data_IF_645119811455
#
_entry.id   IF_645119811455
#
_cell.length_a   1.000
_cell.length_b   1.000
_cell.length_c   1.000
_cell.angle_alpha   90.00
_cell.angle_beta   90.00
_cell.angle_gamma   90.00
#
_symmetry.space_group_name_H-M   'P 1'
#
loop_
_entity.id
_entity.type
_entity.pdbx_description
1 polymer ?
#
# COMPACT_ATOMS: atom_id res chain seq x y z
N UNK A 1 -13.06 -53.76 -27.58
CA UNK A 1 -12.50 -52.69 -27.79
C UNK A 1 -12.95 -51.25 -26.74
N UNK A 2 -13.05 -51.83 -25.58
CA UNK A 2 -13.39 -50.36 -24.76
C UNK A 2 -12.32 -50.13 -24.10
N UNK A 3 -10.79 -50.76 -23.84
CA UNK A 3 -9.88 -50.27 -23.21
C UNK A 3 -8.64 -49.44 -23.78
N UNK A 4 -8.92 -49.27 -24.98
CA UNK A 4 -7.71 -48.43 -25.26
C UNK A 4 -7.91 -46.71 -24.93
N UNK A 5 -9.26 -46.64 -24.66
CA UNK A 5 -9.72 -45.09 -24.98
C UNK A 5 -9.45 -44.84 -23.83
N UNK A 6 -9.75 -45.30 -22.42
CA UNK A 6 -9.19 -44.97 -21.16
C UNK A 6 -7.80 -45.04 -20.55
N UNK A 7 -7.62 -45.42 -21.13
CA UNK A 7 -5.81 -45.41 -21.13
C UNK A 7 -5.15 -43.81 -21.63
N UNK A 8 -5.87 -44.52 -22.72
CA UNK A 8 -5.46 -42.86 -22.96
C UNK A 8 -6.04 -41.27 -22.69
N UNK A 9 -7.09 -41.08 -22.33
CA UNK A 9 -7.69 -40.41 -21.58
C UNK A 9 -6.68 -39.88 -20.00
N UNK A 10 -6.63 -41.26 -18.86
CA UNK A 10 -5.72 -41.05 -17.92
C UNK A 10 -3.93 -40.66 -18.37
N UNK A 11 -3.36 -41.08 -19.42
CA UNK A 11 -2.42 -40.45 -19.54
C UNK A 11 -2.31 -39.02 -20.09
N UNK A 12 -3.31 -38.35 -20.80
CA UNK A 12 -3.50 -37.04 -21.18
C UNK A 12 -3.58 -36.36 -20.30
N UNK A 13 -4.61 -36.66 -18.76
CA UNK A 13 -5.36 -35.80 -17.71
C UNK A 13 -4.02 -36.01 -16.85
N UNK A 14 -2.69 -36.86 -16.64
CA UNK A 14 -1.32 -36.91 -16.16
C UNK A 14 -0.55 -35.90 -16.42
N UNK A 15 0.01 -36.12 -18.12
CA UNK A 15 0.59 -35.01 -18.55
C UNK A 15 0.05 -33.69 -18.73
N UNK A 16 -1.05 -33.27 -18.40
CA UNK A 16 -1.59 -31.71 -17.81
C UNK A 16 -1.64 -31.76 -16.55
N UNK A 17 -1.85 -32.78 -15.86
CA UNK A 17 -1.86 -32.01 -14.41
C UNK A 17 -0.28 -32.10 -14.20
N UNK A 18 0.96 -32.31 -14.71
CA UNK A 18 2.54 -32.40 -14.44
C UNK A 18 2.72 -31.31 -15.37
N UNK A 19 2.25 -31.37 -16.44
CA UNK A 19 2.57 -29.58 -17.06
C UNK A 19 2.34 -28.50 -16.09
N UNK A 20 0.80 -28.53 -15.82
CA UNK A 20 0.00 -27.04 -14.91
C UNK A 20 1.12 -27.24 -13.58
N UNK A 21 1.58 -28.64 -12.66
CA UNK A 21 2.44 -28.43 -11.68
C UNK A 21 3.69 -28.22 -11.95
N UNK A 22 4.27 -28.39 -12.49
CA UNK A 22 5.48 -27.73 -13.13
C UNK A 22 5.78 -26.24 -13.53
N UNK A 23 4.70 -25.63 -14.29
CA UNK A 23 4.07 -24.26 -14.57
C UNK A 23 4.27 -23.44 -13.14
N UNK A 24 3.54 -24.25 -12.36
CA UNK A 24 3.02 -23.26 -10.98
C UNK A 24 4.51 -23.34 -10.25
N UNK A 25 4.52 -24.59 -10.21
CA UNK A 25 6.11 -24.64 -8.99
C UNK A 25 7.24 -23.31 -10.34
N UNK A 26 7.69 -23.74 -11.00
CA UNK A 26 8.48 -22.50 -11.91
C UNK A 26 8.25 -20.98 -11.66
N UNK A 27 6.62 -20.52 -11.39
CA UNK A 27 6.37 -19.23 -11.54
C UNK A 27 6.60 -19.40 -10.26
N UNK A 28 6.70 -19.95 -9.25
CA UNK A 28 6.66 -20.10 -7.76
C UNK A 28 7.91 -19.91 -7.11
N UNK A 29 8.98 -20.35 -7.85
CA UNK A 29 10.65 -20.61 -7.83
C UNK A 29 10.61 -18.88 -8.50
N UNK A 30 10.59 -18.29 -9.17
CA UNK A 30 10.97 -17.22 -9.88
C UNK A 30 10.40 -15.97 -8.93
N UNK A 31 9.38 -16.23 -7.98
CA UNK A 31 9.01 -15.61 -7.36
C UNK A 31 10.00 -15.16 -5.81
N UNK A 32 11.16 -16.26 -5.62
CA UNK A 32 12.42 -16.37 -4.25
C UNK A 32 13.01 -15.02 -4.90
N UNK A 33 14.33 -14.96 -4.08
CA UNK A 33 15.62 -13.99 -4.54
C UNK A 33 16.53 -14.58 -5.31
N UNK A 34 16.72 -15.88 -5.68
CA UNK A 34 17.62 -16.57 -6.49
C UNK A 34 16.50 -16.00 -7.85
N UNK A 35 15.39 -17.15 -8.17
CA UNK A 35 14.56 -16.53 -9.20
C UNK A 35 14.39 -15.07 -10.02
N UNK A 36 14.25 -13.97 -9.01
CA UNK A 36 14.52 -12.79 -9.37
C UNK A 36 15.70 -12.16 -9.62
N UNK A 37 17.07 -13.09 -9.26
CA UNK A 37 18.32 -12.59 -9.63
C UNK A 37 18.22 -13.04 -10.90
N UNK A 38 18.36 -14.62 -11.27
CA UNK A 38 18.37 -14.85 -12.73
C UNK A 38 17.52 -14.43 -13.62
N UNK A 39 16.19 -14.01 -13.56
CA UNK A 39 15.23 -13.05 -14.27
C UNK A 39 16.30 -11.66 -14.96
N UNK A 40 16.62 -11.16 -13.36
CA UNK A 40 17.32 -9.71 -14.05
C UNK A 40 18.54 -9.90 -14.59
N UNK A 41 19.40 -11.14 -14.26
CA UNK A 41 20.53 -11.54 -15.20
C UNK A 41 19.60 -11.84 -16.77
N UNK A 42 18.66 -12.73 -16.96
CA UNK A 42 18.54 -12.39 -18.26
C UNK A 42 17.76 -11.31 -18.62
N UNK A 43 18.19 -9.87 -17.97
CA UNK A 43 17.65 -8.83 -18.90
C UNK A 43 15.89 -9.04 -18.75
N UNK A 44 15.29 -9.17 -17.93
CA UNK A 44 13.63 -9.38 -17.23
C UNK A 44 13.39 -8.15 -16.47
N UNK A 45 13.16 -6.73 -17.09
CA UNK A 45 12.63 -6.03 -16.19
C UNK A 45 11.60 -6.44 -15.36
N UNK A 46 11.46 -5.39 -14.21
CA UNK A 46 10.41 -5.79 -13.23
C UNK A 46 9.22 -4.59 -14.31
N UNK A 47 7.75 -5.35 -14.88
CA UNK A 47 7.22 -4.66 -15.76
C UNK A 47 6.67 -3.29 -15.31
N UNK A 48 6.74 -3.15 -13.86
CA UNK A 48 6.64 -2.02 -13.49
C UNK A 48 7.22 -0.86 -13.96
N UNK A 49 8.79 -0.91 -13.61
CA UNK A 49 9.55 0.05 -14.09
C UNK A 49 9.45 0.53 -15.49
N UNK A 50 8.43 -0.06 -16.39
CA UNK A 50 8.18 0.86 -17.84
C UNK A 50 6.97 1.17 -18.07
N UNK A 51 6.09 1.32 -17.19
CA UNK A 51 4.81 2.10 -17.01
C UNK A 51 4.46 3.10 -17.09
N UNK A 52 3.97 3.53 -17.96
CA UNK A 52 4.19 5.36 -18.15
C UNK A 52 3.26 6.10 -17.20
N UNK A 53 3.17 7.10 -16.80
CA UNK A 53 2.68 8.32 -15.58
C UNK A 53 1.38 8.35 -16.31
N UNK A 54 0.61 8.26 -17.60
CA UNK A 54 -0.53 8.48 -17.81
C UNK A 54 -1.25 7.64 -17.61
N UNK A 55 -0.77 5.92 -17.62
CA UNK A 55 -1.21 4.63 -17.35
C UNK A 55 -1.67 4.88 -15.87
N UNK A 56 -0.43 5.30 -14.51
CA UNK A 56 -0.52 5.11 -13.44
C UNK A 56 -1.17 6.41 -12.81
N UNK A 57 -1.99 7.03 -13.74
CA UNK A 57 -2.50 8.30 -13.22
C UNK A 57 -4.28 7.91 -13.56
N UNK A 58 -3.99 7.39 -14.60
CA UNK A 58 -5.66 6.54 -15.42
C UNK A 58 -6.07 5.43 -14.39
N UNK A 59 -5.20 4.65 -13.79
CA UNK A 59 -5.52 3.59 -12.45
C UNK A 59 -5.88 3.99 -11.57
N UNK A 60 -4.93 5.14 -10.88
CA UNK A 60 -5.44 6.07 -9.64
C UNK A 60 -6.45 6.71 -9.98
N UNK A 61 -6.91 7.57 -11.06
CA UNK A 61 -8.12 8.57 -11.41
C UNK A 61 -9.44 7.35 -10.84
N UNK A 62 -9.67 6.05 -11.84
CA UNK A 62 -10.87 5.55 -11.94
C UNK A 62 -10.83 4.82 -10.38
N UNK A 63 -9.73 3.98 -9.26
CA UNK A 63 -9.72 4.01 -8.34
C UNK A 63 -10.61 4.89 -7.02
N UNK A 64 -9.92 6.41 -7.50
CA UNK A 64 -10.44 7.31 -6.24
C UNK A 64 -11.40 7.83 -6.62
N UNK A 65 -12.28 7.69 -7.68
CA UNK A 65 -13.30 7.79 -7.93
C UNK A 65 -14.02 6.99 -7.73
N UNK A 66 -14.00 5.63 -7.41
CA UNK A 66 -15.00 4.89 -6.44
C UNK A 66 -14.67 5.19 -5.22
N UNK A 67 -13.47 5.43 -4.96
CA UNK A 67 -13.77 5.70 -3.00
C UNK A 67 -14.23 7.32 -2.31
N UNK A 68 -13.89 8.18 -3.31
CA UNK A 68 -14.36 9.56 -2.90
C UNK A 68 -15.89 10.16 -2.79
N UNK A 69 -16.18 10.55 -1.49
CA UNK A 69 -17.47 11.21 -0.74
C UNK A 69 -17.84 12.13 -1.89
N UNK A 70 -18.98 12.71 -0.93
CA UNK A 70 -19.97 13.75 -2.00
C UNK A 70 -19.46 14.98 -1.69
N UNK A 71 -19.40 14.65 0.24
CA UNK A 71 -19.14 16.37 1.16
C UNK A 71 -17.34 16.80 0.82
N UNK A 72 -17.14 17.88 0.81
CA UNK A 72 -16.13 18.40 0.83
C UNK A 72 -15.36 18.05 2.70
N UNK A 73 -13.85 17.74 2.71
CA UNK A 73 -13.37 17.32 3.69
C UNK A 73 -12.88 18.90 4.63
N UNK A 74 -13.82 18.81 6.01
CA UNK A 74 -13.40 20.35 6.42
C UNK A 74 -11.80 20.41 6.99
N UNK A 75 -11.12 19.41 7.18
CA UNK A 75 -9.61 19.04 7.24
C UNK A 75 -9.29 18.24 6.34
N UNK A 76 -7.62 18.45 5.53
CA UNK A 76 -6.65 16.96 4.48
C UNK A 76 -5.60 17.06 5.39
N UNK A 77 -5.51 16.31 6.51
CA UNK A 77 -4.37 16.28 7.53
C UNK A 77 -3.50 14.85 6.53
N UNK A 78 -2.50 15.90 6.82
CA UNK A 78 -1.37 15.11 6.05
C UNK A 78 0.02 15.12 6.56
N UNK A 79 0.29 14.96 8.25
CA UNK A 79 1.36 15.69 9.07
C UNK A 79 2.06 16.44 8.66
N UNK A 80 1.36 17.63 8.58
CA UNK A 80 1.80 19.45 8.01
C UNK A 80 2.33 19.27 7.29
N UNK A 81 2.20 18.45 6.23
CA UNK A 81 2.72 18.87 4.69
C UNK A 81 1.15 19.18 3.93
N UNK A 82 1.10 20.04 2.73
CA UNK A 82 -0.27 19.90 2.11
C UNK A 82 -0.62 19.12 0.76
N UNK A 83 -1.50 18.30 0.68
CA UNK A 83 -2.15 17.90 -0.57
C UNK A 83 -2.13 18.88 -1.31
N UNK A 84 -1.87 18.51 -2.88
CA UNK A 84 -1.59 19.33 -4.36
C UNK A 84 -0.72 20.77 -3.80
N UNK A 85 -0.07 20.80 -2.59
CA UNK A 85 0.70 22.23 -2.67
C UNK A 85 2.13 21.72 -2.28
N UNK A 86 2.01 20.93 -1.41
CA UNK A 86 3.48 20.44 -1.01
C UNK A 86 5.03 20.28 -2.26
N UNK A 87 5.81 20.28 -1.91
CA UNK A 87 6.96 19.63 -3.36
C UNK A 87 7.74 18.83 -2.88
N UNK A 88 8.12 18.10 -3.75
CA UNK A 88 8.87 17.06 -3.49
C UNK A 88 9.99 18.12 -2.79
N UNK A 89 10.90 18.64 -2.95
CA UNK A 89 12.03 19.56 -2.03
C UNK A 89 11.27 20.04 -1.39
N UNK A 90 10.47 20.51 -1.05
CA UNK A 90 9.66 20.69 0.45
C UNK A 90 10.06 19.28 1.65
N UNK A 91 9.37 18.14 0.83
CA UNK A 91 8.90 17.03 1.51
C UNK A 91 10.19 16.41 1.91
N UNK A 92 11.07 16.59 0.81
CA UNK A 92 13.24 16.04 1.08
C UNK A 92 13.48 16.60 2.57
N UNK A 93 13.57 18.17 2.45
CA UNK A 93 14.09 18.54 3.28
C UNK A 93 13.57 18.78 4.74
N UNK A 94 12.19 18.24 4.52
CA UNK A 94 11.26 17.90 5.98
C UNK A 94 11.73 16.56 6.44
N UNK A 95 12.12 15.60 5.57
CA UNK A 95 12.30 14.15 6.13
C UNK A 95 14.01 13.95 6.28
N UNK A 96 14.69 14.79 6.11
CA UNK A 96 16.07 15.15 6.12
C UNK A 96 16.25 16.06 7.67
N UNK A 97 15.35 16.95 8.24
CA UNK A 97 15.08 17.22 9.54
C UNK A 97 14.85 16.21 10.38
N UNK A 98 14.04 15.22 9.92
CA UNK A 98 13.71 13.78 11.13
C UNK A 98 15.30 13.16 10.71
N UNK A 99 16.34 13.20 9.64
CA UNK A 99 17.30 11.66 10.10
C UNK A 99 17.05 11.20 9.45
N UNK A 100 15.63 11.01 8.48
CA UNK A 100 14.51 9.65 7.80
C UNK A 100 15.97 9.04 6.78
N UNK A 101 15.65 8.21 6.32
CA UNK A 101 16.94 7.44 5.10
C UNK A 101 15.85 7.37 4.09
N UNK A 102 15.87 8.51 3.44
CA UNK A 102 14.90 8.67 2.09
C UNK A 102 15.68 8.37 0.61
N UNK A 103 14.98 7.73 -0.05
CA UNK A 103 15.41 7.04 -1.52
C UNK A 103 14.29 7.85 -2.65
N UNK A 104 14.51 7.89 -3.71
CA UNK A 104 13.83 8.65 -4.51
C UNK A 104 13.43 7.60 -5.75
N UNK A 105 12.75 7.29 -5.91
CA UNK A 105 12.12 6.09 -7.41
C UNK A 105 11.37 6.89 -8.31
N UNK A 106 11.12 6.31 -9.43
CA UNK A 106 10.03 6.50 -10.37
C UNK A 106 9.63 5.26 -10.83
N UNK A 107 8.64 5.22 -10.55
CA UNK A 107 7.82 4.03 -11.06
C UNK A 107 6.63 4.20 -11.80
N UNK A 108 6.66 5.34 -13.05
CA UNK A 108 5.48 5.56 -13.96
C UNK A 108 5.76 7.09 -12.87
N UNK A 109 4.92 7.23 -11.82
CA UNK A 109 5.22 8.96 -11.11
C UNK A 109 6.19 8.94 -10.55
N UNK A 110 6.84 9.98 -9.58
CA UNK A 110 7.66 9.99 -9.12
C UNK A 110 7.30 10.10 -7.69
N UNK A 111 7.96 9.07 -6.34
CA UNK A 111 7.60 8.58 -5.30
C UNK A 111 9.65 9.19 -4.24
N UNK A 112 9.16 9.40 -3.31
CA UNK A 112 10.17 9.57 -2.20
C UNK A 112 9.61 8.64 -1.53
N UNK A 113 10.74 7.50 -0.86
CA UNK A 113 10.45 6.41 -0.32
C UNK A 113 11.23 6.58 1.24
N UNK A 114 10.91 6.92 2.48
CA UNK A 114 11.61 7.46 3.69
C UNK A 114 11.56 6.19 4.70
N UNK A 115 12.57 5.68 5.43
CA UNK A 115 12.54 4.64 6.56
C UNK A 115 13.09 5.62 7.72
N UNK A 116 12.41 5.03 8.84
CA UNK A 116 13.46 4.89 9.92
C UNK A 116 12.84 6.53 10.69
N UNK A 117 11.55 6.84 10.31
CA UNK A 117 11.01 8.15 10.69
C UNK A 117 10.33 8.44 12.21
N UNK A 118 10.97 9.00 12.84
CA UNK A 118 10.62 8.94 14.08
C UNK A 118 9.03 9.05 14.69
N UNK A 119 8.35 8.48 15.79
CA UNK A 119 6.93 8.53 15.23
C UNK A 119 6.37 9.89 15.68
N UNK A 120 7.09 10.65 16.77
CA UNK A 120 6.90 11.37 17.53
C UNK A 120 7.00 12.89 16.22
N UNK A 121 7.87 12.91 15.13
CA UNK A 121 7.92 13.55 13.98
C UNK A 121 6.99 13.67 13.17
N UNK A 122 5.84 12.96 13.65
CA UNK A 122 4.51 12.70 12.65
C UNK A 122 2.98 12.76 13.62
N UNK A 123 3.74 13.13 14.77
CA UNK A 123 2.45 13.52 15.76
C UNK A 123 2.19 12.12 16.54
N UNK A 124 2.20 11.33 16.47
CA UNK A 124 2.37 10.47 16.86
C UNK A 124 3.23 9.69 18.21
N UNK A 125 2.58 8.71 18.95
CA UNK A 125 3.47 8.22 20.07
C UNK A 125 3.80 6.75 20.41
N UNK A 126 3.49 6.26 18.57
CA UNK A 126 3.46 4.82 18.51
C UNK A 126 5.45 4.49 18.32
N UNK A 127 4.96 3.09 18.09
CA UNK A 127 6.49 2.90 17.73
C UNK A 127 7.14 3.37 15.75
N UNK A 128 8.17 3.80 15.94
CA UNK A 128 9.14 4.36 14.74
C UNK A 128 8.28 3.77 13.59
N UNK A 129 8.04 4.44 12.33
CA UNK A 129 7.55 4.14 11.17
C UNK A 129 8.65 3.19 10.23
N UNK A 130 8.05 2.28 10.06
CA UNK A 130 9.03 1.27 8.81
C UNK A 130 9.45 1.44 7.65
N UNK A 131 8.12 2.60 6.96
CA UNK A 131 8.46 2.99 5.77
C UNK A 131 7.18 3.98 5.46
N UNK A 132 7.66 5.39 5.16
CA UNK A 132 6.37 5.97 4.67
C UNK A 132 7.02 6.48 3.24
N UNK A 133 5.80 6.52 2.55
CA UNK A 133 5.71 7.10 0.76
C UNK A 133 5.09 8.30 0.80
N UNK A 134 5.75 9.18 -0.25
CA UNK A 134 4.97 10.41 -0.80
C UNK A 134 4.99 9.72 -2.33
N UNK A 135 3.83 10.24 -3.23
CA UNK A 135 3.63 9.81 -4.27
C UNK A 135 3.38 11.45 -4.61
N UNK A 136 3.83 11.64 -5.90
CA UNK A 136 3.88 13.31 -6.32
C UNK A 136 3.38 12.74 -7.58
N UNK A 137 2.50 13.83 -7.89
CA UNK A 137 1.90 14.49 -9.55
C UNK A 137 3.14 14.62 -10.53
N UNK A 138 2.47 15.15 -11.68
CA UNK A 138 3.75 15.54 -13.04
C UNK A 138 3.90 16.77 -12.72
N UNK A 139 3.19 17.56 -11.34
CA UNK A 139 3.69 18.84 -11.82
C UNK A 139 4.18 19.07 -10.28
N UNK A 140 4.82 18.12 -9.85
CA UNK A 140 5.71 18.04 -8.88
C UNK A 140 5.37 18.03 -7.54
N UNK A 141 3.68 18.31 -7.78
CA UNK A 141 3.29 18.28 -6.15
C UNK A 141 2.41 17.17 -5.40
N UNK A 142 2.82 16.97 -3.81
CA UNK A 142 2.37 15.81 -3.03
C UNK A 142 0.80 15.76 -3.26
N UNK A 143 0.32 14.06 -4.04
CA UNK A 143 -0.69 13.62 -3.80
C UNK A 143 -1.29 12.53 -3.32
N UNK A 144 0.11 11.95 -2.54
CA UNK A 144 -0.54 10.73 -1.64
C UNK A 144 0.47 10.44 -0.21
N UNK A 145 0.12 10.36 0.73
CA UNK A 145 0.75 10.06 1.72
C UNK A 145 0.37 8.61 2.28
N UNK A 146 1.76 7.83 2.55
CA UNK A 146 1.15 6.07 3.01
C UNK A 146 2.32 5.64 4.17
N UNK A 147 1.89 6.38 5.45
CA UNK A 147 2.64 5.13 6.35
C UNK A 147 2.72 3.82 6.64
N UNK A 148 3.55 2.98 6.95
CA UNK A 148 3.12 1.73 7.24
C UNK A 148 3.95 1.26 8.44
N UNK A 149 3.62 1.09 9.40
CA UNK A 149 4.11 0.29 10.25
C UNK A 149 3.70 -1.62 10.58
N UNK A 150 4.57 -1.97 10.40
CA UNK A 150 5.09 -3.69 10.12
C UNK A 150 6.05 -3.84 11.01
N UNK A 151 5.95 -5.79 11.25
CA UNK A 151 6.64 -6.01 12.17
C UNK A 151 6.10 -5.94 14.14
N UNK A 152 4.91 -5.35 14.43
CA UNK A 152 4.48 -4.92 15.64
C UNK A 152 4.35 -6.05 16.58
N UNK A 153 4.40 -6.22 17.84
CA UNK A 153 3.66 -7.05 18.81
C UNK A 153 1.92 -6.47 18.65
N UNK A 154 1.24 -7.17 19.42
CA UNK A 154 -0.43 -6.89 19.50
C UNK A 154 -0.56 -5.84 20.59
N UNK A 155 0.54 -5.00 21.52
CA UNK A 155 0.00 -3.97 21.63
C UNK A 155 0.43 -2.83 21.14
N UNK A 156 2.05 -2.75 20.39
CA UNK A 156 2.04 -1.76 19.39
C UNK A 156 1.10 -1.31 18.26
N UNK A 157 0.41 -2.77 18.03
CA UNK A 157 -0.32 -2.56 17.07
C UNK A 157 -1.87 -2.05 17.63
N UNK A 158 -2.56 -2.24 18.46
CA UNK A 158 -3.39 -1.93 19.31
C UNK A 158 -3.29 -0.23 19.57
N UNK A 159 -2.07 0.14 20.14
CA UNK A 159 -1.80 1.40 20.14
C UNK A 159 -1.56 2.54 18.52
N UNK A 160 -0.94 1.90 17.98
CA UNK A 160 -0.86 2.17 16.74
C UNK A 160 -1.97 2.85 15.96
N UNK A 161 -2.80 1.78 16.21
CA UNK A 161 -4.51 1.65 15.45
C UNK A 161 -4.83 2.66 16.20
N UNK A 162 -5.32 2.64 17.49
CA UNK A 162 -5.70 3.74 18.17
C UNK A 162 -5.88 5.06 18.21
N UNK A 163 -4.33 5.61 17.79
CA UNK A 163 -3.33 6.81 17.67
C UNK A 163 -4.19 7.42 16.16
N UNK A 164 -3.85 6.32 15.48
CA UNK A 164 -3.98 6.64 13.60
C UNK A 164 -5.66 6.91 13.54
N UNK A 165 -6.78 6.06 14.34
CA UNK A 165 -8.11 6.54 14.12
C UNK A 165 -8.50 7.64 15.02
N UNK A 166 -8.34 7.60 15.75
CA UNK A 166 -8.65 8.88 17.22
C UNK A 166 -7.64 10.56 15.97
N UNK A 167 -6.46 10.43 15.88
CA UNK A 167 -6.39 11.19 15.56
C UNK A 167 -7.61 11.67 14.06
N UNK A 168 -7.53 10.59 13.50
CA UNK A 168 -8.78 10.95 11.83
C UNK A 168 -9.67 11.19 12.93
N UNK A 169 -10.47 10.67 13.45
CA UNK A 169 -11.64 11.09 14.44
C UNK A 169 -11.72 12.37 14.56
N UNK A 170 -10.34 13.20 15.56
CA UNK A 170 -10.79 14.35 16.18
C UNK A 170 -10.65 15.44 14.61
N UNK A 171 -9.74 14.96 13.57
CA UNK A 171 -9.69 15.95 12.32
C UNK A 171 -11.01 16.33 11.39
N UNK A 172 -11.76 15.00 11.57
CA UNK A 172 -12.60 14.76 10.20
C UNK A 172 -14.16 14.61 11.12
N UNK A 173 -14.45 13.69 12.36
CA UNK A 173 -15.56 13.45 12.74
C UNK A 173 -15.40 12.39 12.57
N UNK A 174 -16.80 11.51 12.85
CA UNK A 174 -17.56 10.27 12.39
C UNK A 174 -17.08 9.66 10.87
N UNK A 175 -16.25 8.05 10.97
CA UNK A 175 -15.88 7.37 9.95
C UNK A 175 -16.62 7.33 8.83
N UNK A 176 -16.66 7.18 7.35
CA UNK A 176 -17.78 7.23 6.53
C UNK A 176 -17.75 5.76 6.33
N UNK A 177 -17.03 4.91 6.55
CA UNK A 177 -17.29 3.13 6.38
C UNK A 177 -15.85 3.08 7.33
N UNK A 178 -16.76 1.68 8.29
CA UNK A 178 -15.52 0.78 8.99
C UNK A 178 -16.18 -0.95 8.58
N UNK A 179 -14.90 -1.42 8.68
CA UNK A 179 -15.00 -3.01 7.63
C UNK A 179 -14.18 -3.31 8.80
N UNK A 180 -14.43 -4.96 9.17
CA UNK A 180 -13.85 -5.93 10.32
C UNK A 180 -13.99 -5.51 11.49
N UNK A 181 -13.09 -6.47 12.01
CA UNK A 181 -13.13 -6.48 13.68
C UNK A 181 -12.17 -5.16 13.89
N UNK A 182 -12.58 -3.92 14.49
CA UNK A 182 -12.15 -3.14 14.95
C UNK A 182 -11.47 -2.67 16.46
N UNK A 183 -12.02 -4.05 16.96
CA UNK A 183 -11.52 -4.15 18.54
C UNK A 183 -10.33 -4.79 18.20
N UNK A 184 -9.82 -5.36 17.32
CA UNK A 184 -8.36 -5.80 16.64
C UNK A 184 -7.98 -7.24 17.38
N UNK A 185 -9.08 -8.21 18.14
CA UNK A 185 -9.02 -9.41 18.73
C UNK A 185 -8.66 -10.55 18.04
N UNK A 186 -9.87 -10.54 16.97
CA UNK A 186 -10.05 -11.59 15.96
C UNK A 186 -8.51 -11.68 14.93
N UNK A 187 -8.27 -10.09 14.80
CA UNK A 187 -7.00 -9.94 14.09
C UNK A 187 -5.66 -10.53 14.42
N UNK A 188 -5.79 -10.21 15.71
CA UNK A 188 -4.01 -10.59 16.20
C UNK A 188 -4.53 -12.06 16.55
N UNK A 189 -5.92 -12.69 16.50
CA UNK A 189 -5.75 -14.50 17.04
C UNK A 189 -5.87 -15.27 15.94
N UNK A 190 -5.79 -14.50 14.60
CA UNK A 190 -5.70 -15.06 13.30
C UNK A 190 -5.38 -14.65 12.11
N UNK A 191 -4.12 -15.46 11.63
CA UNK A 191 -3.68 -14.24 10.15
C UNK A 191 -4.58 -14.49 9.04
N UNK A 192 -4.73 -13.72 8.44
CA UNK A 192 -5.15 -13.37 7.19
C UNK A 192 -6.43 -12.49 7.50
N UNK A 193 -6.64 -11.75 8.77
CA UNK A 193 -7.29 -11.05 9.34
C UNK A 193 -6.93 -9.19 8.69
N UNK A 194 -7.72 -8.56 8.61
CA UNK A 194 -7.80 -6.89 8.73
C UNK A 194 -9.26 -6.46 9.39
N UNK A 195 -8.82 -5.12 9.45
CA UNK A 195 -9.48 -4.03 10.21
C UNK A 195 -9.42 -2.57 9.59
N UNK A 196 -10.39 -1.85 8.91
CA UNK A 196 -10.20 -0.84 8.05
C UNK A 196 -11.27 -0.29 8.81
N UNK A 197 -10.69 1.27 8.75
CA UNK A 197 -11.62 2.48 9.21
C UNK A 197 -11.35 3.69 7.61
N UNK A 198 -12.47 4.33 6.85
CA UNK A 198 -12.52 5.25 5.89
C UNK A 198 -13.14 6.26 6.24
N UNK A 199 -12.41 7.40 5.92
CA UNK A 199 -12.95 8.80 5.37
C UNK A 199 -12.93 9.47 4.25
N UNK A 200 -14.24 9.10 3.74
CA UNK A 200 -13.94 9.19 1.95
C UNK A 200 -14.90 10.69 1.79
N UNK A 201 -13.83 11.60 0.97
CA UNK A 201 -14.57 13.40 0.95
C UNK A 201 -14.36 13.35 -0.22
N UNK A 202 -15.13 14.43 -1.37
CA UNK A 202 -15.13 14.93 -2.33
C UNK A 202 -14.03 15.15 -2.85
N UNK A 203 -12.83 15.68 -2.10
CA UNK A 203 -11.58 16.52 -2.12
C UNK A 203 -10.37 15.56 -1.19
N UNK A 204 -10.58 14.54 -0.53
CA UNK A 204 -9.82 13.81 0.38
C UNK A 204 -10.28 12.41 0.66
N UNK A 205 -9.08 11.62 0.77
CA UNK A 205 -9.61 10.28 1.37
C UNK A 205 -8.66 9.68 2.54
N UNK A 206 -8.89 9.08 3.35
CA UNK A 206 -8.32 8.83 4.17
C UNK A 206 -8.47 7.45 4.93
N UNK A 207 -7.40 6.62 5.34
CA UNK A 207 -7.62 5.39 5.35
C UNK A 207 -6.89 4.90 6.84
N UNK A 208 -7.58 4.32 7.74
CA UNK A 208 -6.29 3.37 8.61
C UNK A 208 -6.55 1.94 8.42
N UNK A 209 -6.29 1.31 7.60
CA UNK A 209 -5.64 -0.34 8.00
C UNK A 209 -4.69 -1.05 9.06
N UNK A 210 -5.67 -1.69 9.92
CA UNK A 210 -4.86 -3.08 10.48
C UNK A 210 -5.12 -4.16 9.92
N UNK A 211 -3.56 -5.59 9.96
CA UNK A 211 -3.58 -6.33 9.10
C UNK A 211 -2.85 -7.41 9.93
N UNK A 212 -2.91 -8.81 10.00
CA UNK A 212 -2.44 -9.63 10.35
C UNK A 212 -1.69 -10.48 9.08
N UNK A 213 -0.41 -10.38 8.68
CA UNK A 213 -0.06 -10.77 7.26
C UNK A 213 0.57 -12.21 7.77
N UNK A 214 0.67 -13.55 7.40
CA UNK A 214 1.36 -14.77 7.72
C UNK A 214 2.78 -14.91 7.36
N UNK A 215 3.20 -13.86 7.06
CA UNK A 215 4.96 -13.64 6.70
C UNK A 215 5.20 -12.58 7.06
N UNK A 216 4.22 -11.50 7.05
CA UNK A 216 4.44 -10.03 7.38
C UNK A 216 3.95 -9.26 8.83
N UNK A 217 3.73 -10.47 9.59
CA UNK A 217 3.37 -9.88 11.51
C UNK A 217 1.97 -9.03 11.37
N UNK A 218 2.13 -8.51 12.35
CA UNK A 218 1.34 -7.08 12.59
C UNK A 218 1.60 -6.55 11.85
N UNK A 219 0.70 -5.59 11.26
CA UNK A 219 0.94 -4.09 10.54
C UNK A 219 -0.18 -2.72 10.74
N UNK A 220 -0.32 -2.09 10.75
CA UNK A 220 -0.78 -0.61 10.81
C UNK A 220 -0.23 0.20 9.11
N UNK A 221 -1.35 0.60 8.59
CA UNK A 221 -0.79 1.24 7.37
C UNK A 221 -2.26 2.41 7.36
N UNK A 222 -1.46 4.10 7.63
CA UNK A 222 -2.51 4.65 7.18
C UNK A 222 -2.45 5.13 5.76
N UNK A 223 -2.93 5.86 5.00
CA UNK A 223 -3.20 6.59 3.62
C UNK A 223 -4.10 7.22 3.64
N UNK A 224 -2.89 8.72 3.07
CA UNK A 224 -4.17 10.10 3.11
C UNK A 224 -3.80 10.14 1.66
N UNK A 225 -4.67 10.81 0.81
CA UNK A 225 -4.99 10.99 -0.61
C UNK A 225 -5.64 12.19 -0.90
N UNK A 226 -5.47 13.23 -2.11
CA UNK A 226 -5.89 14.02 -2.84
C UNK A 226 -6.75 13.06 -3.85
N UNK A 227 -8.31 13.44 -4.00
CA UNK A 227 -9.21 12.95 -4.98
C UNK A 227 -8.96 13.67 -6.52
N UNK A 228 -8.20 15.11 -6.43
CA UNK A 228 -7.97 15.58 -7.34
C UNK A 228 -7.73 15.08 -8.49
N UNK A 229 -8.30 15.01 -9.65
CA UNK A 229 -8.09 14.58 -11.24
C UNK A 229 -6.72 14.80 -11.24
N UNK A 230 -5.19 14.43 -11.22
CA UNK A 230 -4.40 15.15 -12.45
C UNK A 230 -4.48 14.06 -13.87
N UNK A 231 -3.83 15.28 -14.48
CA UNK A 231 -3.62 14.85 -15.82
C UNK A 231 -1.86 15.18 -16.29
N UNK A 232 -1.16 14.11 -17.53
CA UNK A 232 -0.38 15.11 -17.47
C UNK A 232 -0.25 16.67 -18.68
N UNK A 233 0.05 17.42 -18.70
CA UNK A 233 0.18 18.45 -19.60
C UNK A 233 0.78 17.78 -21.00
#
# INVERSE_FOLDING_TARGET
MYGLTAVRRTHMIAWVAAAISVSVAGIGWLHTTQGRRLLTELGVKCPVDSVDSRTVLSIRNKAILQEKGVSAAAHRPAFGLQLDRSTEAEVSERMSRYNAQCLELSRGLRYLRCRGVPAQSLGSNGPPVSEIWFSFAPDHTLMAINVYRRDMSADETRRSWQIAVRNLHNALGAPTSVSGDTTLESLIGKPVAVARVSYAYSDYVATVTASHLPYGGLAVREQYMSTAVKQEG
#
